data_IF_476427914879
#
_entry.id   IF_476427914879
#
_cell.length_a   1.000
_cell.length_b   1.000
_cell.length_c   1.000
_cell.angle_alpha   90.00
_cell.angle_beta   90.00
_cell.angle_gamma   90.00
#
_symmetry.space_group_name_H-M   'P 1'
#
loop_
_entity.id
_entity.type
_entity.pdbx_description
1 polymer ?
#
# COMPACT_ATOMS: atom_id res chain seq x y z
N UNK A 1 29.14 -29.77 23.97
CA UNK A 1 28.01 -29.98 23.18
C UNK A 1 27.92 -29.01 22.48
N UNK A 2 27.51 -28.44 21.59
CA UNK A 2 27.07 -27.60 20.88
C UNK A 2 25.25 -27.30 20.69
N UNK A 3 24.96 -26.11 21.84
CA UNK A 3 23.70 -26.00 22.21
C UNK A 3 22.91 -25.09 21.70
N UNK A 4 23.16 -25.74 20.41
CA UNK A 4 22.18 -24.53 19.43
C UNK A 4 21.82 -25.22 18.04
N UNK A 5 20.62 -26.02 17.99
CA UNK A 5 19.79 -26.96 17.00
C UNK A 5 19.74 -25.78 15.88
N UNK A 6 20.07 -26.34 14.58
CA UNK A 6 19.48 -25.24 13.28
C UNK A 6 18.56 -24.10 13.60
N UNK A 7 18.84 -22.77 13.82
CA UNK A 7 17.78 -21.63 13.90
C UNK A 7 16.85 -21.84 12.47
N UNK A 8 15.46 -22.07 12.83
CA UNK A 8 14.80 -21.59 11.78
C UNK A 8 14.78 -20.12 10.96
N UNK A 9 15.58 -19.69 10.17
CA UNK A 9 15.73 -18.40 9.84
C UNK A 9 14.78 -17.47 9.75
N UNK A 10 14.43 -16.51 10.62
CA UNK A 10 13.49 -15.50 10.67
C UNK A 10 13.75 -14.52 9.75
N UNK A 11 12.65 -14.51 9.31
CA UNK A 11 12.11 -13.49 7.97
C UNK A 11 11.11 -12.68 8.61
N UNK A 12 11.03 -11.07 8.15
CA UNK A 12 10.25 -10.13 8.22
C UNK A 12 9.10 -10.46 7.15
N UNK A 13 8.06 -9.66 7.82
CA UNK A 13 6.44 -10.14 7.00
C UNK A 13 6.27 -8.32 6.72
N UNK A 14 5.21 -7.78 5.67
CA UNK A 14 5.14 -6.33 5.65
C UNK A 14 3.71 -6.73 5.90
N UNK A 15 2.73 -5.54 7.09
CA UNK A 15 1.77 -5.54 7.40
C UNK A 15 0.94 -4.27 6.93
N UNK A 16 0.37 -4.08 6.13
CA UNK A 16 -0.36 -3.16 5.50
C UNK A 16 -1.69 -3.14 6.13
N UNK A 17 -2.12 -2.00 6.53
CA UNK A 17 -3.26 -1.82 7.07
C UNK A 17 -4.38 -0.37 6.21
N UNK A 18 -5.55 -0.61 5.92
CA UNK A 18 -6.28 0.40 5.86
C UNK A 18 -6.93 1.42 6.88
N UNK A 19 -6.66 1.98 7.72
CA UNK A 19 -7.36 2.78 8.65
C UNK A 19 -8.46 4.14 8.06
N UNK A 20 -10.00 3.81 8.52
CA UNK A 20 -10.75 4.87 7.96
C UNK A 20 -10.11 6.13 8.68
N UNK A 21 -10.31 7.55 8.54
CA UNK A 21 -9.69 8.53 8.77
C UNK A 21 -10.23 9.43 9.97
N UNK A 22 -11.74 9.20 9.39
CA UNK A 22 -12.70 10.07 10.25
C UNK A 22 -12.92 9.00 11.96
N UNK A 23 -13.09 7.36 11.65
CA UNK A 23 -13.77 7.17 13.28
C UNK A 23 -12.24 6.17 13.50
N UNK A 24 -11.04 6.35 12.86
CA UNK A 24 -9.64 5.78 13.40
C UNK A 24 -10.01 4.20 13.19
N UNK A 25 -10.96 3.64 12.91
CA UNK A 25 -11.14 1.77 13.04
C UNK A 25 -10.34 1.16 11.79
N UNK A 26 -9.80 0.04 12.44
CA UNK A 26 -8.82 -0.93 11.05
C UNK A 26 -10.20 -1.62 10.32
N UNK A 27 -9.89 -0.92 9.18
CA UNK A 27 -11.44 -1.57 7.81
C UNK A 27 -10.73 -2.73 7.25
N UNK A 28 -9.05 -3.15 7.31
CA UNK A 28 -8.70 -3.46 6.56
C UNK A 28 -7.02 -3.86 6.63
N UNK A 29 -6.55 -5.27 6.67
CA UNK A 29 -5.24 -5.75 7.05
C UNK A 29 -4.26 -6.86 6.00
N UNK A 30 -3.53 -6.67 5.04
CA UNK A 30 -3.08 -7.43 4.37
C UNK A 30 -1.66 -7.93 4.86
N UNK A 31 -0.94 -8.84 4.84
CA UNK A 31 0.35 -9.44 5.31
C UNK A 31 0.60 -9.86 4.54
N UNK A 32 1.71 -9.12 4.01
CA UNK A 32 3.07 -9.74 2.40
C UNK A 32 4.24 -10.42 3.24
N UNK A 33 4.65 -11.14 2.35
CA UNK A 33 6.66 -11.03 2.15
C UNK A 33 7.39 -10.09 1.72
N UNK A 34 8.33 -10.22 2.60
CA UNK A 34 9.31 -8.96 2.14
C UNK A 34 9.06 -8.82 0.60
N UNK A 35 8.94 -9.61 -0.74
CA UNK A 35 9.76 -9.77 -1.81
C UNK A 35 8.60 -9.33 -2.13
N UNK A 36 6.78 -8.89 -1.80
CA UNK A 36 6.06 -8.78 -2.80
C UNK A 36 5.69 -6.73 -2.70
N UNK A 37 5.70 -6.47 -3.79
CA UNK A 37 5.68 -5.06 -4.04
C UNK A 37 4.20 -4.16 -3.09
N UNK A 38 4.76 -2.98 -3.05
CA UNK A 38 3.50 -2.70 -2.56
C UNK A 38 2.63 -2.25 -2.84
N UNK A 39 2.37 -2.31 -4.24
CA UNK A 39 1.36 -1.93 -5.44
C UNK A 39 0.48 -3.71 -5.38
N UNK A 40 0.74 -4.58 -5.05
CA UNK A 40 0.41 -5.88 -5.16
C UNK A 40 -0.13 -5.99 -4.10
N UNK A 41 0.68 -5.91 -2.75
CA UNK A 41 -0.07 -5.56 -1.38
C UNK A 41 -1.34 -4.61 -1.55
N UNK A 42 -1.20 -3.73 -2.23
CA UNK A 42 -1.99 -2.53 -1.91
C UNK A 42 -3.74 -3.09 -2.32
N UNK A 43 -3.40 -3.70 -4.11
CA UNK A 43 -4.98 -4.29 -4.22
C UNK A 43 -5.62 -5.42 -3.29
N UNK A 44 -4.60 -5.87 -3.21
CA UNK A 44 -5.07 -7.33 -1.72
C UNK A 44 -6.05 -6.71 -0.85
N UNK A 45 -5.45 -5.55 -0.24
CA UNK A 45 -5.73 -4.84 0.91
C UNK A 45 -7.25 -3.72 0.28
N UNK A 46 -6.95 -3.19 -0.82
CA UNK A 46 -8.50 -2.25 -0.94
C UNK A 46 -9.23 -3.12 -1.61
N UNK A 47 -9.02 -4.01 -2.29
CA UNK A 47 -10.30 -4.75 -3.24
C UNK A 47 -11.21 -5.23 -2.46
N UNK A 48 -11.13 -5.94 -1.34
CA UNK A 48 -12.00 -6.33 -0.74
C UNK A 48 -12.99 -5.38 0.37
N UNK A 49 -12.45 -4.52 0.06
CA UNK A 49 -13.16 -3.57 0.89
C UNK A 49 -14.47 -2.79 0.60
N UNK A 50 -15.73 -3.16 1.02
CA UNK A 50 -16.77 -2.74 0.77
C UNK A 50 -17.23 -1.57 0.67
N UNK A 51 -16.43 -0.76 1.43
CA UNK A 51 -16.91 0.93 1.83
C UNK A 51 -16.03 1.30 0.40
N UNK A 52 -17.05 2.73 0.19
CA UNK A 52 -16.47 4.10 -0.96
C UNK A 52 -15.42 4.77 0.03
N UNK A 53 -14.51 5.29 -0.34
CA UNK A 53 -13.30 6.44 0.09
C UNK A 53 -13.55 7.07 -1.21
N UNK A 54 -13.47 8.64 -0.92
CA UNK A 54 -13.37 9.47 -2.02
C UNK A 54 -11.38 9.20 -2.26
N UNK A 55 -10.91 9.15 -0.87
CA UNK A 55 -9.67 9.22 -1.10
C UNK A 55 -8.54 8.30 -0.35
N UNK A 56 -7.31 8.01 -0.57
CA UNK A 56 -6.71 6.97 -0.23
C UNK A 56 -5.16 8.00 0.07
N UNK A 57 -4.94 7.82 1.27
CA UNK A 57 -3.25 8.23 1.75
C UNK A 57 -2.64 7.35 1.85
N UNK A 58 -1.21 7.24 1.28
CA UNK A 58 -0.66 6.65 1.83
C UNK A 58 1.15 7.02 1.78
N UNK A 59 2.01 5.94 2.51
CA UNK A 59 3.47 6.45 2.39
C UNK A 59 3.80 6.92 1.28
N UNK A 60 5.45 7.12 0.73
CA UNK A 60 6.14 7.08 -0.01
C UNK A 60 6.14 5.56 -1.10
N UNK A 61 5.99 4.61 -0.33
CA UNK A 61 6.12 3.00 -0.88
C UNK A 61 5.21 3.29 -1.81
N UNK A 62 3.88 4.16 -1.50
CA UNK A 62 2.78 3.75 -2.94
C UNK A 62 2.76 5.27 -3.73
N UNK A 63 3.99 5.33 -3.99
CA UNK A 63 4.27 6.40 -5.23
C UNK A 63 4.65 5.38 -6.04
N UNK A 64 3.76 4.75 -6.57
CA UNK A 64 4.51 3.94 -7.86
C UNK A 64 2.56 3.64 -9.21
N UNK A 65 3.18 3.88 -10.42
CA UNK A 65 2.15 3.80 -10.95
C UNK A 65 0.77 2.71 -10.85
N UNK A 66 0.99 1.49 -10.29
CA UNK A 66 0.32 0.33 -9.71
C UNK A 66 -0.60 1.05 -8.51
N UNK A 67 0.05 1.31 -7.66
CA UNK A 67 -1.25 1.89 -6.84
C UNK A 67 -1.99 3.01 -7.03
N UNK A 68 -1.76 4.11 -8.00
CA UNK A 68 -2.61 4.81 -8.46
C UNK A 68 -3.50 3.94 -9.25
N UNK A 69 -3.48 3.24 -10.13
CA UNK A 69 -4.33 2.35 -11.30
C UNK A 69 -5.38 1.47 -10.14
N UNK A 70 -5.05 1.04 -8.93
CA UNK A 70 -5.60 0.53 -8.23
C UNK A 70 -6.80 1.42 -7.10
N UNK A 71 -6.25 2.31 -6.41
CA UNK A 71 -7.02 3.43 -6.20
C UNK A 71 -7.86 4.17 -6.98
N UNK A 72 -7.57 4.46 -8.67
CA UNK A 72 -8.84 4.53 -9.27
C UNK A 72 -9.67 3.76 -9.63
N UNK A 73 -9.25 2.53 -10.16
CA UNK A 73 -10.25 1.03 -9.87
C UNK A 73 -11.12 1.31 -9.01
N UNK A 74 -11.01 1.73 -7.51
CA UNK A 74 -12.30 2.18 -6.63
C UNK A 74 -12.89 3.33 -7.01
N UNK A 75 -12.57 4.22 -7.69
CA UNK A 75 -13.35 5.42 -7.52
C UNK A 75 -12.67 6.45 -6.70
N UNK A 76 -11.47 6.67 -6.58
CA UNK A 76 -10.87 6.90 -5.21
C UNK A 76 -9.56 7.69 -5.79
N UNK A 77 -9.06 9.17 -5.00
CA UNK A 77 -8.18 9.76 -5.27
C UNK A 77 -6.43 9.06 -4.56
N UNK A 78 -5.69 8.91 -4.85
CA UNK A 78 -4.27 8.63 -4.55
C UNK A 78 -3.70 9.70 -3.83
N UNK A 79 -3.21 10.33 -2.75
CA UNK A 79 -2.38 11.22 -2.41
C UNK A 79 -1.42 10.61 -1.69
N UNK A 80 -0.27 10.98 -1.59
CA UNK A 80 1.06 10.14 -1.34
C UNK A 80 1.59 11.93 -0.61
N UNK A 81 3.50 11.58 -0.14
CA UNK A 81 3.94 12.46 -0.08
C UNK A 81 4.81 12.82 -1.16
N UNK A 82 5.03 14.00 -1.02
CA UNK A 82 6.05 14.32 -2.62
C UNK A 82 7.59 13.73 -2.67
N UNK A 83 8.07 12.90 -3.41
CA UNK A 83 9.23 11.86 -3.30
C UNK A 83 10.47 12.94 -3.09
N UNK A 84 10.92 12.37 -2.73
CA UNK A 84 12.32 12.62 -1.91
C UNK A 84 13.43 13.18 -2.72
N UNK A 85 13.24 12.66 -4.18
CA UNK A 85 14.08 13.03 -5.54
C UNK A 85 13.55 14.08 -6.20
N UNK A 86 12.88 14.58 -6.33
CA UNK A 86 11.93 15.84 -6.80
C UNK A 86 11.38 15.38 -8.23
N UNK A 87 11.27 13.90 -8.39
CA UNK A 87 10.81 13.05 -9.89
C UNK A 87 9.82 13.00 -9.32
N UNK A 88 8.24 13.50 -9.79
CA UNK A 88 7.26 12.96 -9.51
C UNK A 88 7.24 11.97 -10.26
N UNK A 89 6.59 10.63 -9.64
CA UNK A 89 5.87 9.54 -10.65
C UNK A 89 4.41 9.80 -10.72
N UNK A 90 3.99 11.55 -11.16
CA UNK A 90 2.38 11.74 -11.36
C UNK A 90 2.70 11.31 -12.67
N UNK A 91 0.83 10.90 -13.21
CA UNK A 91 0.76 10.72 -14.38
C UNK A 91 0.71 12.34 -14.74
N UNK A 92 1.78 12.87 -15.24
CA UNK A 92 1.39 14.68 -15.63
C UNK A 92 1.25 14.40 -16.63
N UNK A 93 0.61 13.34 -17.44
CA UNK A 93 0.31 12.90 -19.06
C UNK A 93 -1.53 12.14 -18.80
N UNK A 94 -2.00 12.12 -17.62
CA UNK A 94 -3.49 12.57 -18.15
C UNK A 94 -3.81 13.64 -17.38
N UNK A 95 -4.45 14.42 -18.54
CA UNK A 95 -5.37 14.96 -18.57
C UNK A 95 -6.75 14.61 -18.15
N UNK A 96 -7.30 14.68 -17.04
CA UNK A 96 -8.77 14.15 -16.95
C UNK A 96 -9.55 15.67 -17.33
N UNK A 97 -9.87 15.59 -18.28
CA UNK A 97 -11.80 16.24 -18.45
C UNK A 97 -12.33 15.72 -17.23
#
# INVERSE_FOLDING_TARGET
TRKHRATKRRTWRKLHLAVDATSHDIVGAELSMVNVSDGEALADLIRPLRRNSDRVTGDGAYDTHSCYEEVAAKSAIMRVPPPNTGKKDTPETMLYL
#
